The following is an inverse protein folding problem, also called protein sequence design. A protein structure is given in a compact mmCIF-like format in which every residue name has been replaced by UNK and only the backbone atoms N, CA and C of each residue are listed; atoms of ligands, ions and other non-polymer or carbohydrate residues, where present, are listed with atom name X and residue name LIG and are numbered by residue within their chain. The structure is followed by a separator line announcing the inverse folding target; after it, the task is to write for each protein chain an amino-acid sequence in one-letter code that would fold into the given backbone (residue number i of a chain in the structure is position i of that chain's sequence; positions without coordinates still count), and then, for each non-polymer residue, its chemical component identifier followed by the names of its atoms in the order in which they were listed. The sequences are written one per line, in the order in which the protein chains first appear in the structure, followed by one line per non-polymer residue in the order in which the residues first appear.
data_IF_406920625269
#
_entry.id   IF_406920625269
#
_cell.length_a   1.000
_cell.length_b   1.000
_cell.length_c   1.000
_cell.angle_alpha   90.00
_cell.angle_beta   90.00
_cell.angle_gamma   90.00
#
_symmetry.space_group_name_H-M   'P 1'
#
loop_
_entity.id
_entity.type
_entity.pdbx_description
1 polymer ?
#
# COMPACT_ATOMS: atom_id res chain seq x y z
N UNK A 1 25.91 -11.00 -40.92
CA UNK A 1 25.88 -11.12 -39.60
C UNK A 1 24.99 -9.96 -39.13
N UNK A 2 25.12 -8.81 -40.22
CA UNK A 2 25.12 -7.55 -39.38
C UNK A 2 23.63 -6.80 -40.02
N UNK A 3 22.42 -7.46 -40.27
CA UNK A 3 21.02 -7.87 -40.90
C UNK A 3 20.10 -8.32 -39.32
N UNK A 4 20.47 -8.96 -38.77
CA UNK A 4 19.63 -9.71 -37.46
C UNK A 4 20.58 -8.84 -36.41
N UNK A 5 21.36 -7.81 -36.06
CA UNK A 5 21.62 -7.06 -35.18
C UNK A 5 21.36 -5.54 -35.25
N UNK A 6 20.85 -5.45 -36.29
CA UNK A 6 19.94 -4.15 -36.48
C UNK A 6 18.28 -4.32 -36.05
N UNK A 7 17.90 -5.25 -36.76
CA UNK A 7 17.01 -5.51 -36.43
C UNK A 7 16.40 -6.37 -34.62
N UNK A 8 17.32 -6.67 -34.37
CA UNK A 8 17.35 -7.00 -32.95
C UNK A 8 17.66 -5.74 -31.85
N UNK A 9 18.35 -4.39 -32.55
CA UNK A 9 18.66 -3.17 -31.93
C UNK A 9 17.07 -2.49 -32.28
N UNK A 10 16.14 -2.63 -33.14
CA UNK A 10 15.12 -1.73 -33.29
C UNK A 10 14.01 -2.60 -33.11
N UNK A 11 14.08 -3.94 -32.51
CA UNK A 11 12.83 -4.39 -31.69
C UNK A 11 13.29 -4.24 -30.26
N UNK A 12 14.36 -4.15 -29.80
CA UNK A 12 14.64 -3.66 -28.13
C UNK A 12 14.29 -2.38 -28.05
N UNK A 13 14.79 -1.38 -29.44
CA UNK A 13 14.12 0.02 -28.66
C UNK A 13 12.52 0.03 -29.22
N UNK A 14 11.62 -0.67 -30.07
CA UNK A 14 10.88 -0.85 -30.22
C UNK A 14 9.45 -1.46 -28.42
N UNK A 15 10.51 -1.76 -27.72
CA UNK A 15 10.33 -3.09 -26.70
C UNK A 15 10.42 -1.48 -25.55
N UNK A 16 11.24 -0.72 -25.83
CA UNK A 16 11.13 0.26 -24.95
C UNK A 16 10.02 1.67 -25.52
N UNK A 17 9.73 1.73 -26.39
CA UNK A 17 9.05 2.63 -27.08
C UNK A 17 7.19 1.94 -26.34
N UNK A 18 7.32 0.89 -26.46
CA UNK A 18 6.21 -0.13 -25.69
C UNK A 18 5.96 -0.30 -24.03
N UNK A 19 6.84 0.21 -23.49
CA UNK A 19 6.53 0.61 -22.19
C UNK A 19 5.76 1.30 -21.73
N UNK A 20 5.01 1.00 -21.55
CA UNK A 20 3.99 2.34 -20.94
C UNK A 20 4.73 3.10 -19.74
N UNK A 21 4.89 4.03 -19.76
CA UNK A 21 5.49 5.11 -18.36
C UNK A 21 4.31 4.98 -17.51
N UNK A 22 4.86 3.77 -16.21
CA UNK A 22 3.93 3.41 -15.15
C UNK A 22 4.99 4.00 -13.91
N UNK A 23 3.96 5.84 -14.37
CA UNK A 23 5.13 6.28 -13.52
C UNK A 23 4.05 6.34 -12.01
N UNK A 24 4.92 6.64 -11.52
CA UNK A 24 4.23 6.62 -10.06
C UNK A 24 2.96 7.24 -9.16
N UNK A 25 2.07 6.39 -8.95
CA UNK A 25 0.52 7.04 -8.96
C UNK A 25 0.56 7.52 -7.22
N UNK A 26 -0.27 8.39 -7.14
CA UNK A 26 -0.34 8.96 -5.76
C UNK A 26 -1.19 7.73 -5.05
N UNK A 27 -0.77 8.01 -3.56
CA UNK A 27 -1.52 6.79 -2.76
C UNK A 27 -2.78 7.33 -2.20
N UNK A 28 -3.81 6.57 -2.16
CA UNK A 28 -5.19 7.03 -1.56
C UNK A 28 -5.25 6.04 -0.28
N UNK A 29 -6.37 6.34 0.44
CA UNK A 29 -7.55 5.92 1.10
C UNK A 29 -8.79 5.24 0.60
N UNK A 30 -9.11 4.10 0.14
CA UNK A 30 -10.44 3.56 0.03
C UNK A 30 -10.66 1.98 0.00
N UNK A 31 -11.99 2.17 0.18
CA UNK A 31 -13.01 2.41 0.52
C UNK A 31 -13.24 3.94 1.37
N UNK A 32 -13.83 4.63 1.19
CA UNK A 32 -14.10 5.93 1.67
C UNK A 32 -15.71 5.84 2.07
N UNK A 33 -16.16 5.78 3.49
CA UNK A 33 -17.40 5.71 3.33
C UNK A 33 -18.17 6.89 4.18
N UNK A 34 -19.43 6.87 3.90
CA UNK A 34 -20.43 7.78 4.32
C UNK A 34 -21.82 7.55 4.67
N UNK A 35 -22.50 8.28 5.13
CA UNK A 35 -23.54 7.55 5.89
C UNK A 35 -24.76 8.63 4.96
N UNK A 36 -26.20 8.40 4.46
CA UNK A 36 -26.53 8.94 3.47
C UNK A 36 -27.56 10.27 4.60
N UNK A 37 -26.91 11.09 3.99
CA UNK A 37 -27.33 12.87 4.19
C UNK A 37 -26.11 13.35 5.03
N UNK A 38 -24.83 12.84 5.41
CA UNK A 38 -24.02 13.32 6.28
C UNK A 38 -23.06 14.25 5.33
N UNK A 39 -22.95 15.02 6.22
CA UNK A 39 -21.43 16.13 5.39
C UNK A 39 -20.14 15.41 4.88
N UNK A 40 -20.10 15.59 4.17
CA UNK A 40 -18.72 14.94 3.13
C UNK A 40 -17.89 15.50 3.15
N UNK A 41 -16.37 15.55 3.26
CA UNK A 41 -15.38 16.14 3.26
C UNK A 41 -14.79 15.82 1.89
N UNK A 42 -13.90 17.03 1.21
CA UNK A 42 -13.07 16.96 0.09
C UNK A 42 -12.13 15.62 -0.03
N UNK A 43 -12.01 14.62 -1.12
CA UNK A 43 -11.30 13.39 -1.20
C UNK A 43 -10.00 14.02 -0.79
N UNK A 44 -8.64 13.32 -0.06
CA UNK A 44 -7.56 13.27 0.02
C UNK A 44 -7.01 12.23 -0.77
N UNK A 45 -5.73 12.47 -1.32
CA UNK A 45 -4.62 11.69 -2.35
C UNK A 45 -3.06 12.62 -1.61
N UNK A 46 -2.66 11.31 -1.24
CA UNK A 46 -0.98 11.95 -1.32
C UNK A 46 -0.15 11.42 -2.37
N UNK A 47 0.98 12.74 -2.56
CA UNK A 47 1.21 12.50 -4.00
C UNK A 47 2.68 11.42 -3.10
N UNK A 48 3.62 11.03 -4.22
CA UNK A 48 4.49 10.47 -4.29
C UNK A 48 5.80 11.24 -4.25
N UNK A 49 5.95 12.67 -4.69
CA UNK A 49 6.65 13.42 -4.34
C UNK A 49 6.28 15.00 -3.80
N UNK A 50 6.97 15.47 -2.96
CA UNK A 50 6.38 16.98 -2.76
C UNK A 50 6.14 18.25 -3.99
N UNK A 51 6.67 17.52 -4.81
CA UNK A 51 7.04 18.46 -5.96
C UNK A 51 5.42 18.27 -7.21
N UNK A 52 4.81 17.04 -6.70
CA UNK A 52 3.92 16.94 -7.55
C UNK A 52 2.59 17.68 -7.60
N UNK A 53 2.00 17.67 -8.63
CA UNK A 53 0.09 18.53 -8.46
C UNK A 53 -0.60 17.28 -8.52
N UNK A 54 -1.58 17.46 -7.83
CA UNK A 54 -2.69 15.86 -7.53
C UNK A 54 -4.17 17.05 -9.07
N UNK A 55 -3.91 15.84 -10.17
CA UNK A 55 -5.52 16.33 -11.07
C UNK A 55 -6.40 14.90 -10.65
N UNK A 56 -7.80 15.70 -10.66
CA UNK A 56 -8.84 14.92 -10.04
C UNK A 56 -10.13 14.58 -11.46
N UNK A 57 -10.62 13.48 -11.21
CA UNK A 57 -11.45 13.21 -12.46
C UNK A 57 -12.74 12.41 -11.84
N UNK A 58 -13.65 12.33 -12.79
CA UNK A 58 -14.98 12.17 -12.69
C UNK A 58 -14.99 10.26 -13.27
N UNK A 59 -14.34 9.76 -14.20
CA UNK A 59 -14.04 8.78 -14.91
C UNK A 59 -12.43 8.07 -14.68
N UNK A 60 -12.38 6.79 -14.98
CA UNK A 60 -11.32 5.87 -15.34
C UNK A 60 -10.69 6.58 -16.24
N UNK A 61 -11.33 6.98 -17.74
CA UNK A 61 -10.86 7.40 -19.15
C UNK A 61 -11.72 8.23 -19.20
N UNK A 62 -11.48 9.31 -19.94
CA UNK A 62 -12.26 10.63 -20.05
C UNK A 62 -12.81 11.14 -19.11
N UNK A 63 -13.86 12.00 -19.24
CA UNK A 63 -14.81 12.34 -18.45
C UNK A 63 -13.75 13.77 -18.08
N UNK A 64 -14.87 15.07 -17.05
CA UNK A 64 -14.17 15.61 -16.54
C UNK A 64 -13.76 16.03 -15.17
N UNK A 65 -12.30 17.03 -15.54
CA UNK A 65 -11.20 17.34 -14.98
C UNK A 65 -12.38 18.10 -13.39
N UNK A 66 -11.95 17.55 -12.20
CA UNK A 66 -11.87 18.81 -11.64
C UNK A 66 -10.98 19.69 -11.14
N UNK A 67 -11.47 20.99 -10.92
CA UNK A 67 -10.70 22.15 -10.23
C UNK A 67 -10.21 21.61 -9.26
N UNK A 68 -10.41 20.69 -8.27
CA UNK A 68 -10.02 20.35 -7.04
C UNK A 68 -10.62 19.19 -6.15
N UNK A 69 -10.15 18.90 -5.41
CA UNK A 69 -10.64 17.83 -4.92
C UNK A 69 -11.71 17.14 -4.40
N UNK A 70 -12.66 16.59 -5.14
CA UNK A 70 -14.17 16.61 -4.91
C UNK A 70 -14.93 16.12 -4.07
N UNK A 71 -16.07 17.26 -3.43
CA UNK A 71 -16.93 16.74 -2.47
C UNK A 71 -17.76 15.73 -3.01
N UNK A 72 -17.82 14.38 -2.06
CA UNK A 72 -18.87 12.95 -2.72
C UNK A 72 -20.04 13.74 -2.14
N UNK A 73 -20.92 13.59 -2.83
CA UNK A 73 -22.51 13.50 -2.53
C UNK A 73 -23.39 12.88 -1.53
N UNK A 74 -23.53 12.72 -0.78
CA UNK A 74 -24.68 11.90 0.63
C UNK A 74 -25.47 11.73 0.12
N UNK A 75 -26.62 12.26 -0.78
CA UNK A 75 -27.67 12.33 -0.72
C UNK A 75 -28.47 11.04 -0.77
N UNK A 76 -27.86 10.22 -1.87
CA UNK A 76 -28.63 9.19 -2.37
C UNK A 76 -27.51 7.96 -1.88
N UNK A 77 -28.00 6.87 -1.49
CA UNK A 77 -27.07 5.71 -1.25
C UNK A 77 -26.76 4.79 -2.65
N UNK A 78 -25.38 5.01 -2.82
CA UNK A 78 -25.06 4.77 -3.88
C UNK A 78 -23.01 4.04 -3.74
N UNK A 79 -22.82 4.09 -5.17
CA UNK A 79 -21.25 3.64 -5.00
C UNK A 79 -20.97 4.85 -6.16
N UNK A 80 -19.99 5.44 -5.68
CA UNK A 80 -19.37 6.42 -6.63
C UNK A 80 -17.80 6.06 -6.34
N UNK A 81 -17.65 6.11 -8.36
CA UNK A 81 -15.72 6.13 -8.09
C UNK A 81 -15.54 7.73 -8.41
N UNK A 82 -14.34 8.11 -7.85
CA UNK A 82 -13.42 9.04 -8.26
C UNK A 82 -12.03 8.84 -8.87
N UNK A 83 -11.43 9.65 -9.48
CA UNK A 83 -10.35 9.02 -9.76
C UNK A 83 -8.82 10.47 -9.41
N UNK A 84 -7.30 9.83 -9.14
CA UNK A 84 -7.01 11.18 -9.52
C UNK A 84 -5.72 10.07 -9.66
N UNK A 85 -4.49 11.16 -10.55
CA UNK A 85 -3.66 11.30 -10.85
C UNK A 85 -3.03 12.51 -10.21
N UNK A 86 -1.42 11.96 -10.31
CA UNK A 86 -0.39 13.35 -10.12
C UNK A 86 0.56 13.50 -11.30
N UNK A 87 1.07 14.72 -11.16
CA UNK A 87 1.98 15.00 -12.35
C UNK A 87 3.47 15.60 -11.70
N UNK A 88 4.33 15.07 -11.76
CA UNK A 88 5.78 15.46 -11.48
C UNK A 88 6.71 15.67 -12.92
N UNK A 89 7.13 16.85 -12.75
CA UNK A 89 7.91 17.34 -13.94
C UNK A 89 7.36 17.36 -15.12
N UNK A 90 6.04 17.56 -15.48
CA UNK A 90 4.77 18.13 -16.50
C UNK A 90 5.16 16.15 -17.27
N UNK A 91 5.07 15.15 -16.06
CA UNK A 91 4.53 13.87 -16.91
C UNK A 91 3.57 13.17 -15.95
N UNK A 92 2.17 13.19 -16.47
CA UNK A 92 1.36 12.97 -15.57
C UNK A 92 1.16 11.55 -14.98
N UNK A 93 0.48 10.85 -13.96
CA UNK A 93 0.92 9.17 -13.86
C UNK A 93 -0.29 8.36 -14.60
N UNK A 94 0.02 7.47 -14.88
CA UNK A 94 -0.98 6.45 -15.86
C UNK A 94 -0.97 4.62 -15.41
N UNK A 95 -1.47 4.53 -14.90
CA UNK A 95 -3.11 4.57 -15.19
C UNK A 95 -3.90 5.59 -13.66
N UNK A 96 -5.10 6.14 -14.09
CA UNK A 96 -5.70 6.98 -12.51
C UNK A 96 -5.88 6.11 -11.59
N UNK A 97 -5.47 6.45 -10.21
CA UNK A 97 -5.43 5.95 -9.35
C UNK A 97 -7.23 6.36 -8.42
N UNK A 98 -7.77 4.59 -8.74
CA UNK A 98 -9.73 4.55 -7.98
C UNK A 98 -9.13 4.97 -6.37
N UNK A 99 -10.95 5.86 -6.14
CA UNK A 99 -11.43 6.30 -5.19
C UNK A 99 -12.62 5.58 -5.10
N UNK A 100 -12.85 4.57 -4.57
CA UNK A 100 -14.55 4.28 -3.53
C UNK A 100 -14.63 4.97 -2.82
N UNK A 101 -15.94 5.69 -3.58
CA UNK A 101 -17.07 6.19 -2.23
C UNK A 101 -17.93 5.13 -1.72
N UNK A 102 -18.62 4.84 -1.17
CA UNK A 102 -19.41 4.16 -0.41
C UNK A 102 -20.56 5.15 0.37
N UNK A 103 -21.82 5.25 0.09
CA UNK A 103 -22.62 5.99 0.66
C UNK A 103 -23.74 4.85 0.81
N UNK A 104 -23.94 4.86 2.78
CA UNK A 104 -24.85 3.25 3.14
C UNK A 104 -26.22 3.98 3.86
N UNK A 105 -27.38 3.72 3.34
CA UNK A 105 -27.81 3.83 4.35
C UNK A 105 -28.02 3.92 5.55
N UNK A 106 -29.03 4.78 5.97
CA UNK A 106 -29.08 4.98 7.98
C UNK A 106 -30.29 4.24 7.95
N UNK A 107 -30.53 2.75 7.91
CA UNK A 107 -31.54 2.12 8.06
C UNK A 107 -31.67 2.28 9.76
N UNK A 108 -31.56 2.84 10.87
CA UNK A 108 -32.29 3.42 11.98
C UNK A 108 -31.78 2.32 12.69
N UNK A 109 -31.59 1.13 12.63
CA UNK A 109 -31.39 -0.45 12.95
C UNK A 109 -30.59 -0.65 14.16
N UNK A 110 -31.10 -0.67 15.32
CA UNK A 110 -29.66 -0.54 16.17
C UNK A 110 -28.88 -1.94 16.36
N UNK A 111 -29.57 -3.20 15.65
CA UNK A 111 -28.99 -4.40 15.85
C UNK A 111 -27.41 -4.90 16.07
N UNK A 112 -26.30 -4.68 16.49
CA UNK A 112 -25.18 -4.37 16.44
C UNK A 112 -24.67 -3.26 16.96
N UNK A 113 -25.06 -2.02 17.19
CA UNK A 113 -24.90 -0.77 17.35
C UNK A 113 -23.75 -0.64 16.19
N UNK A 114 -24.05 -0.59 15.33
CA UNK A 114 -23.05 -0.02 14.36
C UNK A 114 -24.45 0.77 13.25
N UNK A 115 -24.90 1.72 13.79
CA UNK A 115 -25.50 2.62 13.21
C UNK A 115 -24.13 3.13 12.00
N UNK A 116 -24.86 3.70 10.88
CA UNK A 116 -24.22 4.62 9.95
C UNK A 116 -23.96 5.86 10.90
N UNK A 117 -22.69 5.82 11.77
CA UNK A 117 -22.39 6.73 12.58
C UNK A 117 -20.69 7.14 12.54
N UNK A 118 -20.16 8.03 11.75
CA UNK A 118 -19.01 7.79 11.41
C UNK A 118 -18.25 7.79 12.47
N UNK A 119 -18.35 8.17 14.01
CA UNK A 119 -17.42 7.98 15.03
C UNK A 119 -17.44 6.27 15.74
N UNK A 120 -18.21 5.76 14.85
CA UNK A 120 -18.09 4.26 14.54
C UNK A 120 -17.15 3.79 13.75
N UNK A 121 -17.01 4.15 12.38
CA UNK A 121 -16.34 3.62 11.65
C UNK A 121 -14.83 4.18 11.90
N UNK A 122 -14.73 5.58 12.53
CA UNK A 122 -13.15 5.97 12.73
C UNK A 122 -12.58 5.37 13.91
N UNK A 123 -13.46 4.70 15.10
CA UNK A 123 -12.90 3.86 16.45
C UNK A 123 -13.02 2.18 15.71
N UNK A 124 -13.34 1.96 14.69
CA UNK A 124 -13.12 0.86 14.32
C UNK A 124 -12.07 0.30 13.54
N UNK A 125 -11.89 1.70 12.36
CA UNK A 125 -10.22 1.75 11.95
C UNK A 125 -9.38 2.30 12.82
N UNK A 126 -9.34 2.79 13.57
CA UNK A 126 -8.37 2.97 15.07
C UNK A 126 -8.23 1.66 15.94
N UNK A 127 -9.31 1.14 16.03
CA UNK A 127 -8.77 -0.26 16.68
C UNK A 127 -8.53 -1.34 15.64
N UNK A 128 -8.58 -1.21 14.40
CA UNK A 128 -8.27 -2.11 13.52
C UNK A 128 -6.64 -1.77 13.43
N UNK A 129 -6.10 -0.43 13.36
CA UNK A 129 -4.90 -0.38 13.11
C UNK A 129 -3.70 -0.38 14.33
N UNK A 130 -4.51 -0.26 15.30
CA UNK A 130 -4.01 -0.46 17.01
C UNK A 130 -4.02 -1.90 16.71
N UNK A 131 -4.79 -3.23 16.65
CA UNK A 131 -4.45 -4.30 16.36
C UNK A 131 -3.62 -4.83 15.48
N UNK A 132 -3.96 -4.59 14.34
CA UNK A 132 -2.23 -4.84 13.46
C UNK A 132 -0.90 -3.86 13.68
N UNK A 133 -1.04 -3.35 14.46
CA UNK A 133 0.30 -2.44 15.17
C UNK A 133 0.61 -3.76 16.05
N UNK A 134 -0.37 -4.22 16.70
CA UNK A 134 -0.09 -4.87 17.90
C UNK A 134 0.30 -6.11 17.25
N UNK A 135 -0.36 -6.81 16.23
CA UNK A 135 -0.35 -8.24 15.53
C UNK A 135 1.31 -7.96 15.10
N UNK A 136 1.73 -6.71 14.14
CA UNK A 136 3.04 -6.28 13.32
C UNK A 136 4.43 -6.63 14.82
N UNK A 137 4.16 -6.12 16.23
CA UNK A 137 5.05 -6.11 17.28
C UNK A 137 5.11 -7.14 17.90
N UNK A 138 4.10 -8.32 17.73
CA UNK A 138 4.07 -9.76 18.15
C UNK A 138 5.24 -10.41 17.17
N UNK A 139 4.76 -10.28 15.85
CA UNK A 139 5.79 -11.07 15.09
C UNK A 139 7.38 -10.54 14.96
N UNK A 140 7.05 -9.22 15.09
CA UNK A 140 8.89 -8.76 15.38
C UNK A 140 9.23 -9.35 16.62
N UNK A 141 8.88 -8.91 17.87
CA UNK A 141 9.52 -9.66 18.82
C UNK A 141 9.78 -11.01 18.64
N UNK A 142 8.89 -11.83 18.15
CA UNK A 142 8.89 -13.53 17.72
C UNK A 142 10.40 -13.73 16.87
N UNK A 143 10.17 -12.88 16.07
CA UNK A 143 10.99 -13.19 14.85
C UNK A 143 12.61 -13.18 15.38
N UNK A 144 13.11 -11.78 16.25
CA UNK A 144 13.98 -11.38 17.09
C UNK A 144 14.66 -12.65 18.10
N UNK A 145 13.40 -12.77 18.81
CA UNK A 145 13.57 -14.18 19.89
C UNK A 145 14.52 -15.17 19.20
N UNK A 146 13.67 -15.18 18.04
CA UNK A 146 14.02 -16.81 17.39
C UNK A 146 15.51 -16.94 16.93
N UNK A 147 15.88 -15.54 16.41
CA UNK A 147 17.09 -14.89 16.44
C UNK A 147 18.03 -15.36 17.05
N UNK A 148 17.48 -14.69 18.18
CA UNK A 148 18.78 -14.69 19.13
C UNK A 148 18.95 -15.91 20.15
N UNK A 149 17.90 -16.84 19.87
CA UNK A 149 18.13 -18.83 20.33
C UNK A 149 18.84 -19.35 19.12
N UNK A 150 18.68 -19.04 17.64
CA UNK A 150 19.43 -19.57 16.90
C UNK A 150 20.90 -19.35 17.26
N UNK A 151 21.31 -18.12 17.53
CA UNK A 151 22.68 -17.39 17.84
C UNK A 151 23.05 -18.20 18.67
N UNK A 152 22.37 -18.40 19.81
CA UNK A 152 22.52 -18.87 21.11
C UNK A 152 23.29 -20.49 20.35
N UNK A 153 22.31 -20.92 20.00
CA UNK A 153 22.81 -22.64 19.57
C UNK A 153 23.58 -22.90 18.76
N UNK A 154 23.88 -22.29 17.89
CA UNK A 154 25.16 -22.39 17.25
C UNK A 154 26.18 -21.63 18.17
N UNK A 155 26.23 -20.68 19.06
CA UNK A 155 27.40 -20.42 20.01
C UNK A 155 28.21 -21.87 20.98
N UNK A 156 26.66 -22.38 20.92
CA UNK A 156 27.19 -23.54 22.22
C UNK A 156 27.58 -24.82 20.84
N UNK A 157 27.28 -25.04 19.86
CA UNK A 157 27.73 -26.08 19.10
C UNK A 157 29.08 -25.46 18.62
N UNK A 158 29.08 -24.17 18.45
CA UNK A 158 30.79 -23.87 18.13
C UNK A 158 31.88 -24.24 19.32
N UNK A 159 31.05 -24.21 20.56
CA UNK A 159 32.36 -24.27 21.82
C UNK A 159 32.12 -25.78 21.95
N UNK A 160 31.34 -26.72 21.95
CA UNK A 160 31.27 -28.22 21.71
C UNK A 160 32.29 -28.24 20.84
N UNK A 161 32.02 -27.95 19.20
CA UNK A 161 33.56 -28.54 18.36
C UNK A 161 34.65 -27.97 18.51
N UNK A 162 34.69 -26.83 18.75
CA UNK A 162 36.18 -26.16 19.83
C UNK A 162 36.88 -27.23 20.79
N UNK A 163 36.14 -27.55 21.61
CA UNK A 163 36.29 -28.29 22.85
C UNK A 163 36.55 -29.77 22.15
N UNK A 164 36.16 -30.32 21.06
CA UNK A 164 36.60 -31.74 20.37
C UNK A 164 37.75 -31.54 19.72
N UNK A 165 37.49 -30.16 18.81
CA UNK A 165 39.28 -30.01 18.33
C UNK A 165 40.44 -30.54 19.30
N UNK A 166 40.06 -29.56 20.19
CA UNK A 166 41.05 -29.43 21.61
C UNK A 166 41.74 -30.57 22.49
N UNK A 167 40.69 -31.50 22.53
CA UNK A 167 40.74 -32.80 23.04
C UNK A 167 41.51 -33.94 21.55
N UNK A 168 41.31 -33.34 20.38
CA UNK A 168 41.73 -34.31 19.70
C UNK A 168 43.56 -33.84 19.10
N UNK A 169 43.59 -32.94 19.35
CA UNK A 169 45.67 -32.42 19.80
C UNK A 169 46.19 -32.99 20.30
N UNK A 170 45.39 -32.75 21.66
CA UNK A 170 46.30 -33.19 22.92
C UNK A 170 46.56 -34.82 22.69
N UNK A 171 45.20 -35.95 22.11
CA UNK A 171 45.79 -36.86 22.00
C UNK A 171 46.58 -37.41 20.59
N UNK A 172 46.65 -36.42 19.53
CA UNK A 172 47.97 -36.59 18.79
C UNK A 172 49.15 -36.02 19.14
N UNK A 173 49.38 -35.29 20.05
CA UNK A 173 50.82 -34.89 20.78
C UNK A 173 51.20 -35.86 21.79
N UNK A 174 50.64 -37.12 21.99
CA UNK A 174 51.04 -37.70 23.05
C UNK A 174 51.68 -39.28 22.32
#
# INVERSE_FOLDING_TARGET
MKKNLLLLVFVCLANMLFSSSVFAQPTVSTPVYYCQGSTATALTATPTDPSATLRWYSALTGGTEFISAPIPSTTTVANTSYYVTQTIGGLESTPRTRIEVRVLADNGSSILSLRCDRTQIDVIVLKLLLLLQYIMQFTLIGQILLVYLINIHIAILLMEVLRFQELQVLLVCR
#
